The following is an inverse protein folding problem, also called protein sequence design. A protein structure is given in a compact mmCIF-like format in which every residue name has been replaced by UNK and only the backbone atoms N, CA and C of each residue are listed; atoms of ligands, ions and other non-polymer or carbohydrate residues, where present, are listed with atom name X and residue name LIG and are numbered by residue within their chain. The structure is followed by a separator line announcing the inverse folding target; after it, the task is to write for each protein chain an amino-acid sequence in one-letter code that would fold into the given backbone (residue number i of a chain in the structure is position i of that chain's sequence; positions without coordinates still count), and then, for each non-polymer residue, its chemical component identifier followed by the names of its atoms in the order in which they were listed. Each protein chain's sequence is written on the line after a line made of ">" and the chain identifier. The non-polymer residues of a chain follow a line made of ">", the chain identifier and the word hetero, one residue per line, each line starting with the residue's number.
data_IF_591199696673
#
_entry.id   IF_591199696673
#
_cell.length_a   1.000
_cell.length_b   1.000
_cell.length_c   1.000
_cell.angle_alpha   90.00
_cell.angle_beta   90.00
_cell.angle_gamma   90.00
#
_symmetry.space_group_name_H-M   'P 1'
#
loop_
_entity.id
_entity.type
_entity.pdbx_description
1 polymer ?
#
# COMPACT_ATOMS: atom_id res chain seq x y z
N UNK A 1 5.31 -10.55 2.48
CA UNK A 1 3.80 -11.47 2.40
C UNK A 1 3.38 -11.71 1.55
N UNK A 2 2.81 -12.18 0.42
CA UNK A 2 1.94 -12.31 -0.43
C UNK A 2 0.57 -12.81 -0.01
N UNK A 3 -0.46 -11.88 -0.22
CA UNK A 3 -1.88 -13.28 0.32
C UNK A 3 -2.57 -13.46 -1.19
N UNK A 4 -3.25 -14.23 -0.89
CA UNK A 4 -4.01 -15.35 -2.13
C UNK A 4 -5.70 -14.96 -1.91
N UNK A 5 -6.54 -15.32 -3.07
CA UNK A 5 -7.40 -14.87 -2.71
C UNK A 5 -8.22 -13.95 -2.56
N UNK A 6 -7.54 -12.72 -2.97
CA UNK A 6 -7.31 -10.85 -2.49
C UNK A 6 -9.01 -10.56 -3.79
N UNK A 7 -8.52 -10.97 -4.64
CA UNK A 7 -9.94 -10.81 -5.66
C UNK A 7 -11.45 -11.85 -5.42
N UNK A 8 -11.69 -12.33 -4.36
CA UNK A 8 -12.16 -13.14 -3.41
C UNK A 8 -12.68 -13.08 -2.28
N UNK A 9 -12.80 -11.41 -2.00
CA UNK A 9 -12.62 -10.75 -1.02
C UNK A 9 -11.67 -11.47 0.11
N UNK A 10 -10.26 -10.86 -0.14
CA UNK A 10 -9.60 -10.31 0.95
C UNK A 10 -9.10 -11.97 1.83
N UNK A 11 -9.72 -12.93 0.88
CA UNK A 11 -9.67 -13.92 1.91
C UNK A 11 -8.27 -14.15 2.83
N UNK A 12 -7.19 -14.37 1.96
CA UNK A 12 -6.15 -14.62 2.46
C UNK A 12 -5.52 -13.53 3.78
N UNK A 13 -5.50 -12.63 3.25
CA UNK A 13 -5.60 -11.38 4.38
C UNK A 13 -6.39 -11.66 5.66
N UNK A 14 -7.83 -12.21 5.70
CA UNK A 14 -7.95 -12.18 6.75
C UNK A 14 -8.13 -13.44 7.31
N UNK A 15 -7.80 -14.50 6.72
CA UNK A 15 -6.98 -16.01 7.42
C UNK A 15 -6.07 -15.62 8.04
N UNK A 16 -5.08 -14.61 7.76
CA UNK A 16 -3.82 -14.76 8.42
C UNK A 16 -4.28 -13.52 9.38
N UNK A 17 -4.95 -12.67 9.38
CA UNK A 17 -5.23 -11.52 10.67
C UNK A 17 -5.92 -12.83 11.76
N UNK A 18 -6.97 -13.59 11.64
CA UNK A 18 -7.55 -14.48 12.52
C UNK A 18 -6.41 -15.47 12.72
N UNK A 19 -5.80 -16.56 12.05
CA UNK A 19 -4.42 -17.31 12.63
C UNK A 19 -2.74 -16.83 12.60
N UNK A 20 -3.17 -15.61 13.29
CA UNK A 20 -1.77 -14.68 13.22
C UNK A 20 -0.97 -15.60 13.52
N UNK A 21 0.77 -15.51 13.14
CA UNK A 21 1.87 -16.60 13.24
C UNK A 21 2.66 -15.18 14.57
N UNK A 22 2.16 -13.91 15.12
CA UNK A 22 2.67 -13.92 15.90
C UNK A 22 1.26 -12.76 16.20
N UNK A 23 1.58 -12.27 17.88
CA UNK A 23 0.30 -11.46 18.43
C UNK A 23 0.29 -9.87 17.20
N UNK A 24 -0.78 -9.82 17.19
CA UNK A 24 -1.81 -8.70 16.41
C UNK A 24 -0.92 -7.41 16.56
N UNK A 25 -1.30 -7.22 18.52
CA UNK A 25 -0.46 -6.03 19.00
C UNK A 25 0.69 -5.67 18.86
N UNK A 26 1.83 -6.32 18.29
CA UNK A 26 3.02 -6.26 17.91
C UNK A 26 3.29 -5.68 16.24
N UNK A 27 1.82 -6.08 15.44
CA UNK A 27 2.15 -5.27 13.86
C UNK A 27 1.74 -3.78 14.13
N UNK A 28 3.10 -2.98 13.90
CA UNK A 28 2.85 -1.77 14.20
C UNK A 28 1.83 -1.10 13.30
N UNK A 29 2.33 -1.19 11.94
CA UNK A 29 1.60 -0.78 10.46
C UNK A 29 1.41 -2.10 9.43
N UNK A 30 0.73 -1.78 9.07
CA UNK A 30 1.15 -2.63 7.27
C UNK A 30 1.03 -1.88 5.58
N UNK A 31 1.89 -1.89 4.96
CA UNK A 31 2.23 -1.75 3.86
C UNK A 31 1.20 -2.62 2.69
N UNK A 32 0.58 -2.38 1.71
CA UNK A 32 -0.16 -3.09 0.98
C UNK A 32 0.30 -1.92 0.05
N UNK A 33 1.22 -2.98 -1.29
CA UNK A 33 1.32 -3.06 -2.94
C UNK A 33 0.42 -3.39 -3.43
N UNK A 34 -0.44 -2.57 -3.97
CA UNK A 34 -1.19 -3.32 -5.63
C UNK A 34 -1.43 -2.43 -6.52
N UNK A 35 -1.04 -3.07 -7.68
CA UNK A 35 -0.75 -2.36 -8.98
C UNK A 35 0.40 -1.58 -8.45
N UNK A 36 1.56 -1.59 -8.66
CA UNK A 36 2.64 -0.59 -8.70
C UNK A 36 3.90 -0.24 -10.21
N UNK A 37 2.99 -1.71 -11.14
CA UNK A 37 3.98 -1.69 -12.31
C UNK A 37 3.46 -0.52 -13.52
N UNK A 38 2.56 0.14 -13.36
CA UNK A 38 1.62 0.64 -14.26
C UNK A 38 1.55 2.46 -13.99
N UNK A 39 2.40 2.77 -14.21
CA UNK A 39 2.72 4.47 -13.96
C UNK A 39 2.12 5.41 -14.36
N UNK A 40 1.40 6.37 -14.26
CA UNK A 40 0.51 7.47 -14.81
C UNK A 40 1.09 8.85 -13.89
N UNK A 41 2.17 9.36 -15.16
CA UNK A 41 2.94 10.68 -14.65
C UNK A 41 2.04 11.70 -14.24
N UNK A 42 0.56 12.20 -15.05
CA UNK A 42 -0.28 13.23 -14.84
C UNK A 42 -1.47 12.83 -13.24
N UNK A 43 -1.35 11.26 -13.02
CA UNK A 43 -1.75 11.27 -11.79
C UNK A 43 -1.32 10.96 -10.67
N UNK A 44 0.05 10.21 -10.71
CA UNK A 44 1.00 10.07 -9.69
C UNK A 44 0.25 8.89 -8.82
N UNK A 45 1.63 8.37 -8.34
CA UNK A 45 1.04 7.42 -7.05
C UNK A 45 -0.15 7.83 -5.92
N UNK A 46 -0.80 7.20 -5.49
CA UNK A 46 -1.64 7.20 -4.47
C UNK A 46 -1.37 6.47 -3.19
N UNK A 47 -1.00 7.52 -2.19
CA UNK A 47 -0.93 6.50 -0.98
C UNK A 47 -1.95 6.47 0.11
N UNK A 48 -2.68 5.48 0.26
CA UNK A 48 -4.41 5.58 0.79
C UNK A 48 -3.83 5.02 2.62
N UNK A 49 -4.80 5.22 3.24
CA UNK A 49 -4.76 5.33 4.92
C UNK A 49 -3.93 6.13 5.40
N UNK A 50 -3.89 7.18 4.78
CA UNK A 50 -3.09 8.13 5.51
C UNK A 50 -3.31 8.66 6.95
N UNK A 51 -4.70 8.92 7.37
CA UNK A 51 -5.35 9.38 8.52
C UNK A 51 -5.58 7.97 9.63
N UNK A 52 -5.04 6.78 8.68
CA UNK A 52 -4.99 5.46 10.05
C UNK A 52 -4.00 5.48 10.85
N UNK A 53 -3.00 6.64 11.31
CA UNK A 53 -2.05 6.73 12.44
C UNK A 53 -2.13 8.74 12.71
N UNK A 54 -1.70 9.06 13.70
CA UNK A 54 -1.41 10.52 13.79
C UNK A 54 0.24 10.81 13.91
N UNK A 55 0.86 9.42 13.30
CA UNK A 55 2.62 9.79 12.94
C UNK A 55 2.63 10.16 11.56
N UNK A 56 1.91 9.85 10.95
CA UNK A 56 2.20 10.00 9.21
C UNK A 56 2.36 11.47 8.82
N UNK A 57 1.62 12.32 9.47
CA UNK A 57 1.96 13.48 8.98
C UNK A 57 3.28 14.28 9.35
N UNK A 58 4.02 13.59 10.88
CA UNK A 58 5.48 13.47 10.95
C UNK A 58 6.17 12.69 9.92
N UNK A 59 5.57 11.35 9.53
CA UNK A 59 6.74 10.59 8.69
C UNK A 59 6.86 11.01 7.22
N UNK A 60 5.34 11.79 6.80
CA UNK A 60 5.65 11.97 5.09
C UNK A 60 6.45 13.76 5.28
N UNK A 61 6.69 14.07 6.07
CA UNK A 61 7.22 15.80 6.45
C UNK A 61 8.64 15.88 6.07
N UNK A 62 8.75 16.17 4.27
CA UNK A 62 9.82 16.34 3.72
C UNK A 62 10.59 14.97 2.95
N UNK A 63 9.70 14.35 2.85
CA UNK A 63 9.07 13.18 2.09
C UNK A 63 9.30 13.76 0.45
N UNK A 64 10.46 14.04 -0.21
CA UNK A 64 10.46 13.65 -1.56
C UNK A 64 10.99 12.33 -2.49
N UNK A 65 10.26 12.77 -3.69
CA UNK A 65 10.57 11.63 -4.68
C UNK A 65 10.29 12.36 -6.16
N UNK A 66 11.44 11.56 -6.61
CA UNK A 66 10.99 11.91 -8.53
C UNK A 66 9.96 11.63 -9.27
N UNK A 67 8.97 10.93 -8.41
CA UNK A 67 8.04 10.83 -8.76
C UNK A 67 6.76 11.01 -7.98
N UNK A 68 5.79 11.71 -8.62
CA UNK A 68 4.37 12.03 -8.14
C UNK A 68 3.74 11.56 -7.10
N UNK A 69 3.88 11.91 -6.22
CA UNK A 69 2.74 11.07 -5.23
C UNK A 69 1.43 12.08 -4.53
N UNK A 70 0.94 11.09 -3.87
CA UNK A 70 -0.11 12.15 -3.54
C UNK A 70 -0.96 10.95 -2.03
N UNK A 71 -1.18 11.97 -1.17
CA UNK A 71 -1.96 11.03 -0.04
C UNK A 71 -3.27 11.20 0.48
N UNK A 72 -3.96 9.91 0.45
CA UNK A 72 -5.82 10.00 0.77
C UNK A 72 -5.83 9.48 2.25
N UNK A 73 -6.71 10.04 2.52
CA UNK A 73 -7.59 9.63 3.13
C UNK A 73 -8.31 7.81 3.76
N UNK A 74 -8.65 7.51 2.00
CA UNK A 74 -9.36 6.14 2.17
C UNK A 74 -8.61 4.90 2.61
N UNK A 75 -8.91 4.65 3.51
CA UNK A 75 -8.04 3.01 4.38
C UNK A 75 -9.08 1.75 3.91
N UNK A 76 -10.11 1.43 2.98
CA UNK A 76 -10.79 0.36 3.00
C UNK A 76 -10.44 0.63 1.18
N UNK A 77 -9.21 0.54 0.66
CA UNK A 77 -8.68 1.65 -0.36
C UNK A 77 -8.87 -0.29 -1.83
N UNK A 78 -10.13 -1.27 -0.76
CA UNK A 78 -10.24 -2.55 -2.01
C UNK A 78 -9.25 -3.61 -2.26
N UNK A 79 -8.38 -3.77 -1.34
CA UNK A 79 -7.04 -4.44 -1.36
C UNK A 79 -6.73 -4.74 0.29
N UNK A 80 -5.96 -5.49 0.40
CA UNK A 80 -5.41 -6.38 1.79
C UNK A 80 -5.57 -5.33 3.10
N UNK A 81 -5.31 -4.29 2.76
CA UNK A 81 -5.18 -2.86 3.52
C UNK A 81 -6.21 -2.78 4.41
N UNK A 82 -7.67 -3.41 3.87
CA UNK A 82 -9.15 -3.24 4.46
C UNK A 82 -9.17 -3.71 5.22
N UNK A 83 -8.56 -5.38 5.19
CA UNK A 83 -8.81 -6.29 6.28
C UNK A 83 -8.15 -5.89 7.56
N UNK A 84 -6.79 -5.26 6.94
CA UNK A 84 -5.79 -4.95 8.61
C UNK A 84 -6.38 -3.02 9.10
N UNK A 85 -6.62 -2.47 8.59
CA UNK A 85 -7.53 -1.46 8.92
C UNK A 85 -9.18 -1.97 9.89
N UNK A 86 -9.73 -2.71 9.17
CA UNK A 86 -11.07 -2.93 9.78
C UNK A 86 -10.10 -3.82 11.41
N UNK A 87 -9.05 -4.27 11.56
CA UNK A 87 -8.39 -4.78 12.97
C UNK A 87 -7.59 -3.91 13.42
N UNK A 88 -8.15 -2.58 13.43
CA UNK A 88 -7.14 -0.82 13.84
C UNK A 88 -5.90 -1.15 13.95
N UNK A 89 -5.50 -1.83 12.94
CA UNK A 89 -3.88 -1.50 12.42
C UNK A 89 -3.54 -0.76 11.21
N UNK A 90 -2.47 0.17 11.61
CA UNK A 90 -2.67 1.42 10.63
C UNK A 90 -2.22 1.16 9.33
N UNK A 91 -2.40 1.44 7.89
CA UNK A 91 -2.10 1.15 7.00
C UNK A 91 -1.51 2.22 5.91
N UNK A 92 -0.78 1.78 4.93
CA UNK A 92 -0.31 2.57 3.78
C UNK A 92 -0.79 1.69 3.01
N UNK A 93 -1.53 2.05 1.92
CA UNK A 93 -1.88 1.78 0.52
C UNK A 93 -1.53 1.96 -0.81
N UNK A 94 -0.62 1.55 -1.53
CA UNK A 94 0.72 1.60 -2.82
C UNK A 94 0.13 1.77 -3.66
N UNK A 95 -0.55 2.14 -4.38
CA UNK A 95 -1.14 2.29 -5.86
C UNK A 95 -1.04 3.12 -6.76
N UNK A 96 -0.82 2.83 -8.17
CA UNK A 96 -0.51 3.76 -9.23
C UNK A 96 -1.91 4.28 -9.88
N UNK A 97 -3.18 3.70 -9.50
CA UNK A 97 -4.86 3.50 -9.84
C UNK A 97 -4.71 2.71 -10.80
N UNK A 98 -5.81 2.74 -11.65
CA UNK A 98 -6.93 2.07 -12.60
C UNK A 98 -5.98 2.04 -13.99
N UNK A 99 -6.21 0.98 -14.68
CA UNK A 99 -4.98 0.96 -16.03
C UNK A 99 -6.03 0.36 -16.84
N UNK A 100 -5.95 0.65 -18.23
CA UNK A 100 -7.10 0.03 -19.76
C UNK A 100 -6.84 -1.23 -19.37
N UNK A 101 -5.74 -2.22 -19.12
CA UNK A 101 -5.59 -3.81 -18.79
C UNK A 101 -6.32 -4.24 -17.77
N UNK A 102 -6.75 -3.01 -16.73
CA UNK A 102 -7.07 -3.88 -15.84
C UNK A 102 -8.11 -5.06 -15.54
N UNK A 103 -7.92 -6.20 -14.73
CA UNK A 103 -8.88 -7.31 -14.99
C UNK A 103 -8.92 -7.78 -16.45
N UNK A 104 -8.14 -7.58 -17.29
CA UNK A 104 -8.01 -8.34 -18.61
C UNK A 104 -7.08 -8.77 -18.73
N UNK A 105 -7.08 -10.21 -20.07
CA UNK A 105 -5.85 -10.98 -19.90
C UNK A 105 -4.75 -9.95 -20.81
N UNK A 106 -5.30 -8.81 -21.18
CA UNK A 106 -3.61 -7.90 -21.73
C UNK A 106 -3.18 -7.32 -20.66
N UNK A 107 -3.23 -7.83 -19.70
CA UNK A 107 -2.68 -7.26 -18.39
C UNK A 107 -1.09 -7.82 -18.26
N UNK A 108 -0.14 -7.48 -19.11
CA UNK A 108 1.08 -8.41 -19.37
C UNK A 108 2.01 -7.62 -18.91
N UNK A 109 3.40 -8.31 -18.97
CA UNK A 109 4.95 -7.58 -18.44
C UNK A 109 5.02 -6.69 -19.45
N UNK A 110 4.94 -6.71 -20.24
CA UNK A 110 5.38 -5.62 -21.04
C UNK A 110 5.01 -4.29 -20.98
N UNK A 111 3.71 -4.38 -20.10
CA UNK A 111 2.64 -3.15 -20.10
C UNK A 111 3.61 -2.35 -18.61
N UNK A 112 4.75 -2.81 -18.51
CA UNK A 112 5.14 -2.34 -16.46
C UNK A 112 6.56 -1.43 -16.92
N UNK A 113 6.30 -0.57 -16.20
CA UNK A 113 7.20 0.67 -16.36
C UNK A 113 8.20 0.44 -15.15
N UNK A 114 9.16 -0.64 -15.12
CA UNK A 114 10.21 -0.77 -14.37
C UNK A 114 10.93 0.49 -13.44
N UNK A 115 11.18 1.40 -14.08
CA UNK A 115 12.16 2.58 -13.94
C UNK A 115 11.08 3.14 -13.14
N UNK A 116 9.87 3.66 -13.37
CA UNK A 116 9.09 4.01 -12.49
C UNK A 116 8.78 3.07 -10.83
N UNK A 117 8.12 2.04 -11.13
CA UNK A 117 8.12 1.10 -10.40
C UNK A 117 9.68 0.88 -9.33
N UNK A 118 10.89 0.94 -9.66
CA UNK A 118 12.42 0.64 -9.17
C UNK A 118 12.13 2.60 -7.71
N UNK A 119 11.62 3.46 -8.44
CA UNK A 119 11.71 5.05 -7.97
C UNK A 119 10.34 4.45 -6.52
N UNK A 120 9.06 3.62 -6.94
CA UNK A 120 7.81 3.46 -6.10
C UNK A 120 8.73 2.35 -4.90
N UNK A 121 9.49 1.52 -5.14
CA UNK A 121 10.04 0.63 -4.07
C UNK A 121 11.02 1.24 -3.58
N UNK A 122 11.64 2.22 -3.60
CA UNK A 122 12.48 3.35 -3.18
C UNK A 122 11.97 4.28 -1.71
N UNK A 123 10.89 4.50 -2.53
CA UNK A 123 9.78 5.64 -1.54
C UNK A 123 9.38 4.74 -0.26
N UNK A 124 8.85 3.70 -0.81
CA UNK A 124 8.66 2.67 -0.10
C UNK A 124 9.39 2.29 1.34
N UNK A 125 10.43 2.08 0.62
CA UNK A 125 11.39 1.64 1.92
C UNK A 125 11.97 3.09 2.63
N UNK A 126 11.90 4.65 1.80
CA UNK A 126 12.22 5.53 2.86
C UNK A 126 11.40 5.47 3.74
N UNK A 127 9.80 5.22 3.64
CA UNK A 127 9.01 5.35 4.23
C UNK A 127 9.03 4.19 5.46
N UNK A 128 9.81 2.94 5.31
CA UNK A 128 9.73 1.63 6.13
C UNK A 128 10.94 2.10 7.24
N UNK A 129 12.21 2.76 6.51
CA UNK A 129 13.22 3.02 7.51
C UNK A 129 13.10 4.42 8.23
N UNK A 130 12.11 5.13 8.49
CA UNK A 130 11.69 6.10 9.05
C UNK A 130 11.46 5.56 10.95
N UNK A 131 11.76 6.34 11.29
CA UNK A 131 11.66 5.91 13.21
C UNK A 131 9.83 5.97 13.53
N UNK A 132 9.44 5.41 13.60
CA UNK A 132 7.92 5.10 13.88
C UNK A 132 7.48 5.06 15.53
N UNK A 133 7.84 6.09 16.47
CA UNK A 133 6.92 6.24 17.47
C UNK A 133 5.74 5.65 17.31
N UNK A 134 5.96 4.28 17.58
CA UNK A 134 4.46 3.38 17.74
C UNK A 134 3.21 3.90 16.63
N UNK A 135 3.18 4.02 15.36
CA UNK A 135 2.61 4.21 14.53
C UNK A 135 0.54 3.77 15.11
N UNK A 136 0.21 3.36 16.06
CA UNK A 136 -0.66 2.61 16.59
C UNK A 136 -1.71 4.16 17.49
#
# INVERSE_FOLDING_TARGET
>A
MAFDAEELGLQGSRYFLNNPTKPLDKLHFMVCMDMTGQYNPNRGIKIGGYNTSDTWPTVFKGVESSIKFFTDRASNGGSDNAAFYGQQIPVLFIHTGGHADYHKPTDDPEKIDAIAEEVILQLETKLLGMPYNNPK
#
